data_IF_086684130871
#
_entry.id   IF_086684130871
#
_cell.length_a   1.000
_cell.length_b   1.000
_cell.length_c   1.000
_cell.angle_alpha   90.00
_cell.angle_beta   90.00
_cell.angle_gamma   90.00
#
_symmetry.space_group_name_H-M   'P 1'
#
loop_
_entity.id
_entity.type
_entity.pdbx_description
1 polymer ?
#
# COMPACT_ATOMS: atom_id res chain seq x y z
N UNK A 1 2.82 11.05 -17.91
CA UNK A 1 2.54 11.03 -16.95
C UNK A 1 4.41 11.56 -16.51
N UNK A 2 5.11 12.31 -16.29
CA UNK A 2 6.52 12.70 -16.32
C UNK A 2 6.61 13.14 -14.68
N UNK A 3 7.85 12.77 -14.46
CA UNK A 3 8.46 12.75 -12.65
C UNK A 3 9.44 13.69 -12.89
N UNK A 4 9.80 14.73 -13.78
CA UNK A 4 11.37 14.87 -14.13
C UNK A 4 11.56 15.83 -13.11
N UNK A 5 11.35 16.46 -12.10
CA UNK A 5 11.49 17.57 -11.22
C UNK A 5 11.02 16.47 -9.16
N UNK A 6 10.50 15.36 -9.89
CA UNK A 6 10.49 14.09 -8.38
C UNK A 6 11.13 13.59 -7.44
N UNK A 7 11.28 13.94 -6.46
CA UNK A 7 12.28 12.79 -5.70
C UNK A 7 11.40 11.63 -4.96
N UNK A 8 11.93 10.45 -5.88
CA UNK A 8 11.19 9.42 -5.04
C UNK A 8 11.86 8.26 -4.81
N UNK A 9 10.88 8.18 -2.79
CA UNK A 9 11.94 7.03 -1.92
C UNK A 9 10.98 5.61 -2.66
N UNK A 10 11.27 4.53 -2.56
CA UNK A 10 10.81 3.37 -3.22
C UNK A 10 11.51 2.14 -1.67
N UNK A 11 10.78 1.43 -0.89
CA UNK A 11 10.99 1.05 0.07
C UNK A 11 10.97 -0.62 -0.37
N UNK A 12 11.56 -1.47 0.13
CA UNK A 12 11.71 -3.21 -0.15
C UNK A 12 11.95 -2.75 -2.01
N UNK A 13 13.31 -2.11 -2.64
CA UNK A 13 12.87 -1.84 -3.85
C UNK A 13 14.35 -2.94 -4.55
N UNK A 14 14.70 -3.51 -4.07
CA UNK A 14 15.61 -4.65 -4.63
C UNK A 14 15.31 -5.39 -5.81
N UNK A 15 14.27 -5.86 -5.29
CA UNK A 15 13.63 -6.89 -6.36
C UNK A 15 11.94 -6.44 -6.30
N UNK A 16 11.23 -7.71 -7.37
CA UNK A 16 9.87 -8.02 -7.15
C UNK A 16 9.08 -6.59 -7.69
N UNK A 17 8.16 -6.46 -7.01
CA UNK A 17 7.36 -4.73 -7.07
C UNK A 17 8.02 -3.35 -7.01
N UNK A 18 9.00 -3.77 -5.67
CA UNK A 18 9.43 -2.23 -5.59
C UNK A 18 10.73 -2.34 -6.58
N UNK A 19 11.67 -3.20 -7.10
CA UNK A 19 11.87 -2.57 -7.87
C UNK A 19 11.57 -2.21 -9.42
N UNK A 20 10.09 -2.97 -9.67
CA UNK A 20 9.80 -2.22 -10.94
C UNK A 20 9.18 -1.33 -11.17
N UNK A 21 8.68 -0.41 -9.55
CA UNK A 21 8.17 0.95 -9.13
C UNK A 21 9.15 2.08 -9.30
N UNK A 22 10.48 1.44 -9.03
CA UNK A 22 11.66 2.27 -8.92
C UNK A 22 12.04 2.47 -10.49
N UNK A 23 12.48 1.67 -11.04
CA UNK A 23 12.63 1.39 -12.86
C UNK A 23 11.41 2.43 -13.57
N UNK A 24 10.14 2.01 -12.97
CA UNK A 24 9.45 3.17 -14.02
C UNK A 24 9.11 3.98 -13.23
N UNK A 25 9.36 4.66 -12.04
CA UNK A 25 9.53 6.46 -11.89
C UNK A 25 10.94 6.91 -12.57
N UNK A 26 12.25 6.43 -12.69
CA UNK A 26 13.25 6.45 -13.02
C UNK A 26 13.21 6.99 -14.62
N UNK A 27 12.55 5.87 -15.21
CA UNK A 27 12.44 6.08 -17.07
C UNK A 27 11.46 7.23 -17.51
N UNK A 28 10.55 7.84 -15.93
CA UNK A 28 9.91 8.93 -16.04
C UNK A 28 10.31 10.41 -15.96
N UNK A 29 11.73 10.42 -15.35
CA UNK A 29 12.48 11.07 -15.20
C UNK A 29 12.76 11.97 -13.60
N UNK A 30 12.25 10.79 -12.89
CA UNK A 30 12.40 10.90 -11.23
C UNK A 30 14.10 10.59 -10.68
N UNK A 31 13.95 11.18 -9.65
CA UNK A 31 15.89 10.81 -9.58
C UNK A 31 15.11 10.00 -7.82
N UNK A 32 15.81 9.20 -8.20
CA UNK A 32 15.03 7.56 -7.05
C UNK A 32 16.41 7.40 -6.14
N UNK A 33 15.42 7.02 -4.62
CA UNK A 33 16.20 6.16 -4.07
C UNK A 33 15.33 5.06 -3.58
N UNK A 34 16.61 3.83 -4.22
CA UNK A 34 16.24 2.48 -4.05
C UNK A 34 16.81 2.41 -2.70
N UNK A 35 15.76 1.71 -1.62
CA UNK A 35 15.67 1.14 -0.64
C UNK A 35 15.70 -0.35 -0.67
N UNK A 36 16.72 -1.00 0.55
CA UNK A 36 16.59 -2.35 0.65
C UNK A 36 17.66 -2.61 1.35
N UNK A 37 17.09 -3.46 2.31
CA UNK A 37 18.22 -3.66 3.64
C UNK A 37 19.60 -4.65 2.65
N UNK A 38 19.14 -5.52 1.69
CA UNK A 38 20.18 -6.31 0.97
C UNK A 38 21.15 -4.93 -0.07
N UNK A 39 22.43 -4.87 0.14
CA UNK A 39 22.89 -3.91 -0.17
C UNK A 39 23.32 -4.52 -2.17
N UNK A 40 23.70 -5.88 -2.40
CA UNK A 40 23.79 -5.97 -3.75
C UNK A 40 22.23 -5.77 -4.76
N UNK A 41 21.12 -6.48 -4.27
CA UNK A 41 19.95 -6.34 -5.04
C UNK A 41 19.82 -4.97 -4.72
N UNK A 42 19.80 -3.82 -3.86
CA UNK A 42 19.73 -2.38 -4.13
C UNK A 42 20.41 -1.84 -5.40
N UNK A 43 22.34 -1.96 -5.13
CA UNK A 43 23.19 -1.57 -5.98
C UNK A 43 22.63 -2.01 -7.42
N UNK A 44 22.30 -3.46 -7.85
CA UNK A 44 21.59 -4.02 -9.12
C UNK A 44 20.82 -3.18 -9.85
N UNK A 45 19.94 -2.57 -8.90
CA UNK A 45 18.75 -1.74 -9.53
C UNK A 45 18.86 0.00 -9.85
N UNK A 46 20.02 -0.03 -9.16
CA UNK A 46 20.53 1.75 -9.31
C UNK A 46 21.54 1.43 -10.17
N UNK A 47 22.18 0.40 -10.32
CA UNK A 47 22.90 0.53 -12.00
C UNK A 47 22.23 0.05 -13.25
N UNK A 48 20.61 -0.45 -13.13
CA UNK A 48 19.79 -0.70 -14.45
C UNK A 48 19.36 0.91 -14.86
N UNK A 49 19.43 1.33 -13.61
CA UNK A 49 18.51 2.93 -13.91
C UNK A 49 19.73 3.94 -14.00
N UNK A 50 21.03 3.45 -13.97
CA UNK A 50 21.74 4.21 -14.86
C UNK A 50 22.29 4.07 -15.87
N UNK A 51 22.44 2.96 -15.84
CA UNK A 51 22.61 2.34 -17.85
C UNK A 51 21.17 2.57 -18.51
N UNK A 52 20.19 2.95 -17.77
CA UNK A 52 18.96 3.46 -18.84
C UNK A 52 18.94 5.23 -18.90
N UNK A 53 19.96 5.84 -18.34
CA UNK A 53 20.25 7.06 -18.20
C UNK A 53 19.31 7.85 -17.39
N UNK A 54 18.70 7.37 -16.21
CA UNK A 54 18.04 7.55 -15.13
C UNK A 54 19.06 8.56 -13.87
N UNK A 55 17.96 8.67 -13.05
CA UNK A 55 19.21 8.98 -11.62
C UNK A 55 18.47 8.39 -10.35
N UNK A 56 19.57 7.56 -9.51
CA UNK A 56 19.07 7.03 -8.60
C UNK A 56 20.13 6.71 -7.55
N UNK A 57 20.35 6.71 -6.42
CA UNK A 57 20.95 5.92 -5.49
C UNK A 57 20.52 5.24 -4.34
N UNK A 58 21.33 4.10 -3.50
CA UNK A 58 20.90 2.61 -2.70
C UNK A 58 20.81 3.42 -1.87
N UNK A 59 20.18 3.44 -0.97
CA UNK A 59 20.01 2.87 0.84
C UNK A 59 19.40 1.97 0.75
N UNK A 60 20.33 1.56 2.14
CA UNK A 60 20.54 0.19 2.48
C UNK A 60 19.79 0.29 4.62
N UNK A 61 19.31 1.13 5.28
CA UNK A 61 18.90 1.50 6.08
C UNK A 61 17.50 0.54 6.31
N UNK A 62 17.08 0.33 6.89
CA UNK A 62 16.05 -0.79 7.87
C UNK A 62 15.03 0.55 7.89
N UNK A 63 13.61 -0.15 7.09
CA UNK A 63 12.11 0.65 7.61
C UNK A 63 11.66 0.06 8.65
N UNK A 64 12.01 -0.60 9.60
CA UNK A 64 11.40 -1.12 11.01
C UNK A 64 12.22 -0.21 11.95
N UNK A 65 12.93 0.32 12.16
CA UNK A 65 13.44 1.56 12.87
C UNK A 65 12.99 2.82 12.37
N UNK A 66 12.95 3.84 13.29
CA UNK A 66 12.89 5.08 13.37
C UNK A 66 13.82 5.93 12.79
N UNK A 67 14.86 5.50 13.05
CA UNK A 67 16.47 6.46 12.89
C UNK A 67 16.52 5.22 11.23
N UNK A 68 16.17 4.36 11.04
CA UNK A 68 16.83 3.96 10.12
C UNK A 68 15.70 4.62 8.81
N UNK A 69 14.48 4.90 9.25
CA UNK A 69 13.33 5.91 8.64
C UNK A 69 13.95 6.95 8.05
N UNK A 70 14.66 7.80 9.05
CA UNK A 70 14.86 9.10 9.28
C UNK A 70 16.02 9.29 8.39
N UNK A 71 17.03 8.39 8.34
CA UNK A 71 17.89 7.82 7.15
C UNK A 71 18.14 8.08 5.72
N UNK A 72 16.72 6.68 5.26
CA UNK A 72 16.17 6.71 3.85
C UNK A 72 15.86 7.81 3.72
N UNK A 73 15.03 9.17 4.27
CA UNK A 73 14.78 10.39 4.03
C UNK A 73 15.75 11.44 4.51
N UNK A 74 16.80 11.04 5.20
CA UNK A 74 17.75 12.40 4.75
C UNK A 74 18.56 11.56 3.23
N UNK A 75 18.71 10.79 2.91
CA UNK A 75 19.77 10.25 1.68
C UNK A 75 18.73 11.01 0.48
N UNK A 76 17.90 11.01 0.83
CA UNK A 76 16.85 11.79 -0.54
C UNK A 76 17.08 12.95 -0.67
N UNK A 77 17.23 13.77 0.44
CA UNK A 77 17.00 15.01 0.70
C UNK A 77 18.70 15.58 0.47
N UNK A 78 19.99 15.01 0.88
CA UNK A 78 21.02 14.70 0.64
C UNK A 78 21.76 15.03 -0.58
N UNK A 79 21.16 14.10 -1.22
CA UNK A 79 21.63 13.43 -2.61
C UNK A 79 21.08 14.40 -3.53
N UNK A 80 19.45 14.55 -3.43
CA UNK A 80 18.66 15.12 -4.45
C UNK A 80 17.98 16.81 -3.89
N UNK A 81 18.47 16.84 -2.82
CA UNK A 81 17.67 18.47 -2.50
C UNK A 81 16.17 18.79 -1.64
N UNK A 82 15.57 17.28 -1.87
CA UNK A 82 13.99 17.33 -1.55
C UNK A 82 13.39 15.66 -1.49
N UNK A 83 12.03 15.76 -1.07
CA UNK A 83 11.53 13.98 -1.09
C UNK A 83 10.11 15.09 -1.69
N UNK A 84 9.32 14.33 -2.51
CA UNK A 84 8.34 14.08 -3.36
C UNK A 84 7.38 13.18 -3.02
N UNK A 85 7.70 11.79 -2.88
CA UNK A 85 7.20 10.76 -3.25
C UNK A 85 7.60 9.70 -2.38
N UNK A 86 6.97 9.21 -1.48
CA UNK A 86 7.41 8.07 -1.05
C UNK A 86 6.55 6.64 -1.68
N UNK A 87 7.11 5.76 -1.65
CA UNK A 87 6.27 4.57 -1.93
C UNK A 87 6.62 3.38 -1.14
N UNK A 88 5.86 3.27 0.30
CA UNK A 88 6.13 2.34 1.01
C UNK A 88 5.52 0.95 0.72
N UNK A 89 6.89 0.27 -0.24
CA UNK A 89 6.60 -1.00 -0.54
C UNK A 89 6.70 -2.19 0.27
N UNK A 90 8.23 -1.90 0.86
CA UNK A 90 8.49 -2.96 2.15
C UNK A 90 7.93 -3.60 3.00
N UNK A 91 8.34 -4.85 2.75
CA UNK A 91 7.06 -5.98 3.67
C UNK A 91 7.75 -7.55 3.54
N UNK A 92 7.51 -8.19 4.56
CA UNK A 92 7.75 -9.59 4.74
C UNK A 92 6.40 -10.77 4.49
N UNK A 93 6.97 -11.53 4.21
CA UNK A 93 4.97 -12.46 4.26
C UNK A 93 6.05 -13.95 5.31
N UNK A 94 4.89 -14.35 5.86
CA UNK A 94 4.95 -15.59 6.46
C UNK A 94 4.28 -16.56 6.59
N UNK A 95 3.91 -17.70 6.28
CA UNK A 95 2.51 -18.54 6.31
C UNK A 95 2.57 -19.83 7.28
N UNK A 96 1.45 -19.56 8.31
CA UNK A 96 1.25 -19.87 9.70
C UNK A 96 -0.48 -19.43 9.78
N UNK A 97 -0.72 -20.76 10.07
CA UNK A 97 -2.05 -20.68 10.93
C UNK A 97 -1.94 -19.84 12.22
N UNK A 98 -3.12 -19.63 12.85
CA UNK A 98 -3.39 -18.50 13.99
C UNK A 98 -2.19 -19.28 14.96
N UNK A 99 -3.19 -20.60 15.33
CA UNK A 99 -2.49 -21.03 16.71
C UNK A 99 -0.95 -21.57 16.43
N UNK A 100 0.01 -21.27 15.53
CA UNK A 100 1.28 -21.85 15.33
C UNK A 100 1.92 -20.08 14.77
N UNK A 101 1.49 -18.97 14.50
CA UNK A 101 2.25 -18.33 14.66
C UNK A 101 2.72 -17.63 16.29
N UNK A 102 4.25 -17.72 15.61
CA UNK A 102 5.40 -17.47 16.75
C UNK A 102 5.12 -15.65 17.22
N UNK A 103 5.29 -15.61 18.58
CA UNK A 103 5.94 -14.16 18.96
C UNK A 103 6.73 -13.40 18.53
N UNK A 104 7.74 -13.82 17.87
CA UNK A 104 8.60 -13.30 17.61
C UNK A 104 8.60 -13.19 15.21
N UNK A 105 7.68 -14.44 14.96
CA UNK A 105 7.33 -13.86 13.31
C UNK A 105 5.80 -12.68 13.73
N UNK A 106 5.22 -12.80 14.07
CA UNK A 106 4.27 -11.52 14.97
C UNK A 106 4.72 -10.24 14.93
N UNK A 107 5.84 -10.10 15.76
CA UNK A 107 6.57 -8.96 16.03
C UNK A 107 7.29 -8.33 15.14
N UNK A 108 8.22 -9.16 14.51
CA UNK A 108 8.65 -8.97 13.03
C UNK A 108 7.64 -8.83 11.65
N UNK A 109 6.80 -9.12 11.61
CA UNK A 109 5.56 -8.81 10.59
C UNK A 109 5.34 -7.38 10.93
N UNK A 110 5.07 -6.89 12.35
CA UNK A 110 4.52 -5.41 12.45
C UNK A 110 5.33 -4.80 12.41
N UNK A 111 6.59 -4.88 12.87
CA UNK A 111 7.84 -4.05 13.03
C UNK A 111 8.11 -3.46 11.23
N UNK A 112 8.29 -4.59 10.45
CA UNK A 112 8.48 -4.62 9.28
C UNK A 112 7.71 -3.20 8.58
N UNK A 113 6.41 -4.28 8.13
CA UNK A 113 4.87 -3.98 7.13
C UNK A 113 4.67 -2.63 7.94
N UNK A 114 3.82 -2.90 9.06
CA UNK A 114 3.37 -1.53 9.76
C UNK A 114 4.47 -0.58 10.55
N UNK A 115 5.05 -0.55 11.54
CA UNK A 115 5.81 0.26 11.85
C UNK A 115 6.84 0.85 10.99
N UNK A 116 7.13 0.27 9.88
CA UNK A 116 8.37 0.37 8.87
C UNK A 116 7.01 1.91 8.13
N UNK A 117 5.98 1.26 7.63
CA UNK A 117 5.44 2.12 7.00
C UNK A 117 4.79 3.47 7.39
N UNK A 118 4.71 3.15 8.87
CA UNK A 118 4.25 4.66 9.79
C UNK A 118 5.37 5.49 10.35
N UNK A 119 7.13 4.81 10.06
CA UNK A 119 8.04 5.22 10.43
C UNK A 119 8.65 6.01 9.14
N UNK A 120 8.20 5.98 7.98
CA UNK A 120 8.66 6.24 6.39
C UNK A 120 7.47 7.89 6.60
N UNK A 121 6.14 7.11 6.51
CA UNK A 121 5.49 8.50 6.87
C UNK A 121 5.95 9.71 7.92
N UNK A 122 6.37 9.14 8.73
CA UNK A 122 6.44 10.12 10.13
C UNK A 122 7.77 11.05 9.81
N UNK A 123 8.44 10.20 8.97
CA UNK A 123 9.91 10.85 8.72
C UNK A 123 10.09 11.77 7.13
N UNK A 124 8.96 11.02 6.45
CA UNK A 124 8.86 12.26 5.17
C UNK A 124 7.85 13.26 5.54
N UNK A 125 7.15 12.85 6.33
CA UNK A 125 6.30 13.94 6.19
C UNK A 125 6.66 15.76 6.90
N UNK A 126 7.27 16.09 6.99
CA UNK A 126 7.51 17.50 7.08
C UNK A 126 8.22 17.95 6.32
N UNK A 127 9.63 17.04 5.51
CA UNK A 127 9.80 17.46 4.05
C UNK A 127 8.74 17.48 3.13
N UNK A 128 7.61 17.36 3.18
CA UNK A 128 6.50 17.06 1.94
C UNK A 128 5.94 18.15 2.66
N UNK A 129 5.23 18.94 3.57
CA UNK A 129 4.46 20.16 4.15
C UNK A 129 5.60 21.26 3.86
N UNK A 130 6.88 21.15 4.24
CA UNK A 130 7.76 22.17 3.74
C UNK A 130 7.89 22.68 2.55
N UNK A 131 7.82 21.56 1.60
CA UNK A 131 7.38 21.79 -0.22
C UNK A 131 5.92 22.24 -0.61
N UNK A 132 5.05 22.04 0.48
CA UNK A 132 3.54 22.18 0.10
C UNK A 132 3.22 21.25 -0.88
N UNK A 133 3.80 20.07 -1.29
CA UNK A 133 3.66 18.94 -1.77
C UNK A 133 4.01 17.62 -1.43
N UNK A 134 3.12 16.65 -1.37
CA UNK A 134 3.82 15.32 -0.92
C UNK A 134 3.08 14.35 -1.88
N UNK A 135 3.38 13.32 -1.85
CA UNK A 135 2.29 12.02 -2.71
C UNK A 135 3.47 10.88 -2.07
N UNK A 136 2.26 10.18 -0.93
CA UNK A 136 2.80 8.75 -0.30
C UNK A 136 1.42 7.88 -0.60
N UNK A 137 2.11 6.70 -1.26
CA UNK A 137 1.51 5.33 -1.65
C UNK A 137 1.80 4.22 -0.94
N UNK A 138 1.19 3.79 -0.41
CA UNK A 138 1.31 2.51 0.95
C UNK A 138 0.67 1.06 -0.01
N UNK A 139 1.59 0.63 0.43
CA UNK A 139 0.88 -1.33 -0.16
C UNK A 139 0.44 -2.23 0.77
N UNK A 140 -0.54 -2.18 0.75
CA UNK A 140 -1.25 -2.92 1.35
C UNK A 140 -1.67 -4.48 1.01
N UNK A 141 -2.52 -5.45 0.94
CA UNK A 141 -2.86 -6.56 0.12
C UNK A 141 -4.30 -7.19 0.38
N UNK A 142 -5.02 -7.36 -0.70
CA UNK A 142 -6.55 -7.96 -0.46
C UNK A 142 -6.81 -9.26 0.25
N UNK A 143 -5.15 -9.79 1.31
CA UNK A 143 -5.40 -10.66 1.92
C UNK A 143 -5.67 -9.87 3.53
N UNK A 144 -5.58 -8.65 3.86
CA UNK A 144 -6.26 -7.48 4.91
C UNK A 144 -7.60 -7.68 4.94
N UNK A 145 -7.84 -7.26 3.73
CA UNK A 145 -9.55 -7.06 3.55
C UNK A 145 -10.41 -8.39 3.45
N UNK A 146 -9.86 -9.43 2.71
CA UNK A 146 -10.40 -10.57 2.01
C UNK A 146 -10.28 -12.11 2.85
N UNK A 147 -9.19 -11.96 3.64
CA UNK A 147 -8.76 -13.15 4.54
C UNK A 147 -8.31 -14.05 3.31
N UNK A 148 -7.04 -14.51 3.96
CA UNK A 148 -6.57 -15.94 3.14
C UNK A 148 -5.90 -16.91 4.57
N UNK A 149 -5.92 -18.09 4.45
CA UNK A 149 -5.64 -19.29 5.07
C UNK A 149 -3.98 -18.52 5.50
N UNK A 150 -3.79 -19.08 6.23
CA UNK A 150 -1.92 -19.14 6.86
C UNK A 150 -1.78 -17.72 6.66
N UNK A 151 -2.38 -16.78 6.15
CA UNK A 151 -1.66 -15.06 6.17
C UNK A 151 -2.27 -14.41 7.52
N UNK A 152 -2.56 -14.61 8.56
CA UNK A 152 -2.88 -14.10 9.86
C UNK A 152 -2.78 -13.03 9.82
N UNK A 153 -1.40 -13.11 10.39
CA UNK A 153 -0.16 -12.02 10.64
C UNK A 153 -0.05 -11.03 9.32
N UNK A 154 0.52 -11.45 8.22
CA UNK A 154 0.31 -10.44 7.03
C UNK A 154 -0.91 -10.05 6.79
N UNK A 155 -2.02 -10.21 7.49
CA UNK A 155 -3.29 -9.55 6.75
C UNK A 155 -3.51 -8.66 7.65
N UNK A 156 -3.50 -8.75 9.07
CA UNK A 156 -3.22 -8.37 10.01
C UNK A 156 -2.55 -6.78 10.03
N UNK A 157 -1.55 -6.79 9.37
CA UNK A 157 -0.47 -5.94 9.20
C UNK A 157 -0.68 -5.11 7.61
N UNK A 158 -1.28 -5.65 6.90
CA UNK A 158 -1.55 -5.25 5.56
C UNK A 158 -3.03 -4.52 5.61
N UNK A 159 -3.99 -4.75 6.72
CA UNK A 159 -5.34 -3.91 6.52
C UNK A 159 -5.09 -3.05 7.88
N UNK A 160 -3.94 -3.11 8.83
CA UNK A 160 -3.04 -1.53 9.62
C UNK A 160 -2.68 -0.82 8.87
N UNK A 161 -2.09 -1.31 7.52
CA UNK A 161 -1.26 -0.37 6.85
C UNK A 161 -2.88 0.66 5.96
N UNK A 162 -3.48 -0.32 5.41
CA UNK A 162 -4.95 0.06 5.07
C UNK A 162 -5.47 1.41 6.25
N UNK A 163 -5.97 0.94 7.26
CA UNK A 163 -6.08 2.39 8.47
C UNK A 163 -4.74 3.21 8.55
N UNK A 164 -3.96 2.97 8.91
CA UNK A 164 -2.75 4.11 8.56
C UNK A 164 -3.00 5.17 7.46
N UNK A 165 -3.43 4.68 6.11
CA UNK A 165 -3.89 5.32 4.95
C UNK A 165 -4.60 6.65 5.29
N UNK A 166 -6.27 5.70 5.35
CA UNK A 166 -7.16 6.64 5.86
C UNK A 166 -6.90 7.76 6.73
N UNK A 167 -6.32 6.85 7.93
CA UNK A 167 -6.08 8.54 8.74
C UNK A 167 -4.79 9.29 8.46
N UNK A 168 -4.00 8.82 8.33
CA UNK A 168 -2.98 9.51 7.33
C UNK A 168 -3.33 10.94 6.42
N UNK A 169 -4.32 10.08 5.60
CA UNK A 169 -5.25 11.32 4.57
C UNK A 169 -6.28 12.14 5.10
N UNK A 170 -6.56 12.11 6.51
CA UNK A 170 -7.44 13.07 6.77
C UNK A 170 -6.14 13.99 7.83
N UNK A 171 -5.03 13.47 8.08
CA UNK A 171 -3.82 14.62 8.66
C UNK A 171 -3.02 15.40 7.37
N UNK A 172 -3.55 15.06 6.30
CA UNK A 172 -3.23 15.86 5.27
C UNK A 172 -3.48 16.74 4.22
N UNK A 173 -5.25 16.84 4.84
CA UNK A 173 -6.08 18.06 4.28
C UNK A 173 -5.39 19.39 4.78
N UNK A 174 -5.43 20.62 3.84
CA UNK A 174 -4.68 21.43 3.13
C UNK A 174 -3.09 21.32 3.70
N UNK A 175 -2.35 20.07 3.49
CA UNK A 175 -1.30 20.37 3.82
C UNK A 175 -0.74 20.50 2.49
N UNK A 176 -1.25 20.05 1.12
CA UNK A 176 -0.58 19.19 -0.19
C UNK A 176 -0.18 18.10 -0.57
N UNK A 177 -0.51 17.37 0.75
CA UNK A 177 -0.21 15.79 0.27
C UNK A 177 -1.19 15.05 0.55
N UNK A 178 -1.41 13.80 -0.53
CA UNK A 178 -1.72 13.16 -0.52
C UNK A 178 -1.23 12.04 -0.07
N UNK A 179 -2.25 11.09 0.14
CA UNK A 179 -1.93 9.35 1.09
C UNK A 179 -2.50 8.18 0.03
N UNK A 180 -2.34 7.37 -0.49
CA UNK A 180 -3.06 6.29 -1.07
C UNK A 180 -2.36 4.87 -0.58
N UNK A 181 -3.16 3.96 -0.92
CA UNK A 181 -2.35 2.69 -0.85
C UNK A 181 -2.89 1.80 -2.34
N UNK A 182 -2.05 0.85 -2.57
CA UNK A 182 -2.38 -0.15 -3.47
C UNK A 182 -2.45 -1.43 -2.84
N UNK A 183 -3.05 -2.35 -3.43
CA UNK A 183 -3.15 -3.48 -2.70
C UNK A 183 -2.80 -4.63 -4.39
N UNK A 184 -1.58 -4.54 -4.11
CA UNK A 184 -0.94 -5.22 -5.78
C UNK A 184 -1.46 -7.18 -5.32
N UNK A 185 -1.51 -7.23 -6.94
CA UNK A 185 -1.71 -9.05 -6.63
C UNK A 185 -0.81 -9.22 -8.64
N UNK A 186 0.55 -9.44 -8.14
CA UNK A 186 1.47 -10.44 -9.02
C UNK A 186 2.10 -11.29 -8.75
N UNK A 187 2.61 -11.92 -9.50
CA UNK A 187 3.63 -13.19 -9.49
C UNK A 187 5.52 -12.51 -9.03
N UNK A 188 5.99 -12.47 -7.70
CA UNK A 188 6.89 -12.22 -6.97
C UNK A 188 7.67 -13.30 -6.44
N UNK A 189 8.84 -13.11 -6.28
CA UNK A 189 10.07 -14.22 -5.71
C UNK A 189 8.84 -14.66 -4.05
N UNK A 190 8.26 -13.52 -3.64
CA UNK A 190 7.74 -13.82 -2.09
C UNK A 190 6.63 -15.08 -2.44
N UNK A 191 5.78 -14.79 -3.22
CA UNK A 191 4.74 -15.90 -3.72
C UNK A 191 4.57 -16.76 -4.65
N UNK A 192 5.91 -16.95 -5.06
CA UNK A 192 5.90 -17.86 -6.54
C UNK A 192 5.77 -19.32 -5.76
N UNK A 193 6.88 -19.50 -4.68
CA UNK A 193 6.73 -21.08 -4.56
C UNK A 193 5.49 -21.83 -3.94
N UNK A 194 4.68 -20.17 -3.30
CA UNK A 194 3.68 -20.95 -2.20
C UNK A 194 2.46 -21.23 -3.20
N UNK A 195 2.10 -20.21 -4.40
CA UNK A 195 1.16 -20.17 -5.05
C UNK A 195 1.08 -20.93 -6.23
N UNK A 196 2.64 -21.11 -7.05
CA UNK A 196 2.81 -21.30 -8.63
C UNK A 196 3.64 -23.02 -8.29
N UNK A 197 3.96 -23.23 -6.93
CA UNK A 197 4.71 -24.37 -7.09
C UNK A 197 6.47 -24.07 -7.61
N UNK A 198 6.67 -23.24 -7.52
CA UNK A 198 8.14 -22.50 -8.49
C UNK A 198 8.04 -22.36 -9.80
N UNK A 199 6.89 -22.76 -10.32
CA UNK A 199 7.09 -22.51 -11.87
C UNK A 199 6.94 -21.18 -12.43
N UNK A 200 7.85 -20.89 -13.04
CA UNK A 200 7.73 -19.65 -13.44
C UNK A 200 6.95 -19.68 -14.83
N UNK A 201 6.39 -18.39 -14.94
CA UNK A 201 5.39 -18.31 -16.09
C UNK A 201 6.81 -18.26 -17.45
N UNK A 202 6.84 -19.88 -18.38
CA UNK A 202 7.70 -19.47 -18.82
C UNK A 202 7.66 -19.03 -20.11
N UNK A 203 6.53 -18.28 -20.32
CA UNK A 203 5.84 -17.77 -21.48
C UNK A 203 5.86 -16.19 -21.84
N UNK A 204 6.59 -15.87 -23.19
CA UNK A 204 6.86 -14.27 -23.45
C UNK A 204 5.20 -13.65 -23.41
N UNK A 205 4.55 -14.27 -23.16
CA UNK A 205 2.68 -13.84 -23.70
C UNK A 205 2.11 -14.32 -22.31
N UNK A 206 2.39 -13.75 -21.10
CA UNK A 206 1.33 -13.86 -19.80
C UNK A 206 0.05 -13.09 -19.63
N UNK A 207 -0.18 -11.97 -20.77
CA UNK A 207 -1.27 -11.84 -21.03
C UNK A 207 -2.60 -12.78 -22.08
N UNK A 208 -1.65 -13.91 -22.55
CA UNK A 208 -2.36 -14.66 -22.96
C UNK A 208 -2.57 -16.13 -22.43
N UNK A 209 -1.79 -15.72 -21.07
CA UNK A 209 -1.74 -16.99 -20.13
C UNK A 209 -2.67 -16.52 -19.42
N UNK A 210 -2.76 -15.61 -18.84
CA UNK A 210 -4.39 -14.84 -18.14
C UNK A 210 -5.17 -14.95 -18.88
N UNK A 211 -5.59 -14.43 -19.68
CA UNK A 211 -7.15 -14.63 -20.52
C UNK A 211 -7.42 -16.19 -20.91
N UNK A 212 -6.30 -17.19 -20.68
CA UNK A 212 -6.53 -18.43 -21.01
C UNK A 212 -6.78 -18.65 -19.41
N UNK A 213 -6.72 -18.27 -18.48
CA UNK A 213 -7.07 -18.73 -17.03
C UNK A 213 -5.52 -19.71 -16.77
N UNK A 214 -4.78 -19.47 -17.25
CA UNK A 214 -3.40 -20.83 -16.79
C UNK A 214 -2.59 -20.07 -16.27
N UNK A 215 -2.83 -18.59 -15.69
CA UNK A 215 -1.59 -18.51 -14.81
C UNK A 215 -3.01 -16.68 -14.17
N UNK A 216 -2.92 -17.06 -12.98
CA UNK A 216 -3.91 -16.20 -12.48
C UNK A 216 -3.51 -14.50 -11.93
N UNK A 217 -1.93 -14.17 -12.45
CA UNK A 217 -1.61 -13.20 -12.22
C UNK A 217 -0.22 -12.92 -13.20
N UNK A 218 -0.07 -11.20 -13.75
CA UNK A 218 0.79 -11.21 -14.49
C UNK A 218 2.23 -11.11 -13.32
N UNK A 219 3.44 -9.99 -14.57
CA UNK A 219 4.26 -9.69 -13.88
C UNK A 219 4.19 -8.55 -12.70
N UNK A 220 5.03 -8.26 -11.95
CA UNK A 220 5.22 -7.13 -11.16
C UNK A 220 4.99 -6.03 -11.76
N UNK A 221 5.45 -5.20 -12.69
CA UNK A 221 5.66 -4.01 -13.62
C UNK A 221 4.06 -3.95 -14.22
N UNK A 222 3.14 -5.04 -14.15
CA UNK A 222 1.57 -4.80 -14.49
C UNK A 222 0.78 -3.50 -13.39
N UNK A 223 1.85 -3.60 -12.00
CA UNK A 223 0.93 -2.64 -10.79
C UNK A 223 1.90 -1.13 -11.01
N UNK A 224 2.84 -1.05 -11.50
CA UNK A 224 3.78 -0.23 -11.53
C UNK A 224 2.74 1.25 -12.12
N UNK A 225 1.99 1.29 -13.15
CA UNK A 225 1.34 2.00 -13.56
C UNK A 225 0.24 2.82 -12.78
N UNK A 226 -0.52 1.98 -11.70
CA UNK A 226 -1.31 2.16 -11.03
C UNK A 226 -0.22 3.37 -9.65
N UNK A 227 0.47 2.60 -9.23
CA UNK A 227 1.72 3.19 -8.11
C UNK A 227 1.81 4.47 -8.91
N UNK A 228 2.62 4.97 -10.20
CA UNK A 228 2.65 6.08 -10.54
C UNK A 228 1.54 7.27 -10.66
N UNK A 229 0.41 6.69 -11.37
CA UNK A 229 -0.97 7.23 -11.54
C UNK A 229 -0.93 7.70 -9.97
N UNK A 230 -1.24 7.17 -8.69
CA UNK A 230 -1.50 7.49 -7.46
C UNK A 230 -0.19 8.76 -6.88
N UNK A 231 0.87 9.01 -7.31
CA UNK A 231 1.74 9.36 -7.43
C UNK A 231 1.82 10.93 -8.04
N UNK A 232 1.50 10.69 -9.39
CA UNK A 232 1.34 11.95 -9.69
C UNK A 232 0.51 13.15 -9.24
N UNK A 233 1.38 14.08 -9.69
CA UNK A 233 0.90 15.51 -9.46
C UNK A 233 -0.24 16.14 -9.66
N UNK A 234 -0.95 15.92 -10.74
CA UNK A 234 -2.43 16.12 -11.50
C UNK A 234 -3.37 14.97 -10.59
N UNK A 235 -2.67 13.84 -9.78
CA UNK A 235 -3.98 13.15 -9.23
C UNK A 235 -4.36 13.80 -7.77
N UNK A 236 -5.82 13.70 -7.73
CA UNK A 236 -6.25 14.90 -6.59
C UNK A 236 -6.95 13.71 -5.50
N UNK A 237 -6.65 12.35 -5.65
CA UNK A 237 -7.14 11.15 -4.79
C UNK A 237 -6.79 11.05 -3.48
N UNK A 238 -7.16 11.11 -2.09
CA UNK A 238 -6.63 10.89 -1.24
C UNK A 238 -7.82 10.11 -0.50
N UNK A 239 -6.91 9.04 0.34
CA UNK A 239 -7.63 8.55 1.56
C UNK A 239 -8.45 7.08 0.94
N UNK A 240 -7.74 7.28 -0.57
CA UNK A 240 -8.08 5.75 -1.31
C UNK A 240 -7.27 4.28 -1.33
N UNK A 241 -7.95 3.57 -1.58
CA UNK A 241 -7.35 2.07 -1.94
C UNK A 241 -7.51 1.38 -3.10
N UNK A 242 -6.75 1.07 -3.85
CA UNK A 242 -7.37 0.33 -5.07
C UNK A 242 -6.39 -1.13 -5.24
N UNK A 243 -7.08 -1.90 -5.38
CA UNK A 243 -6.79 -3.49 -6.23
C UNK A 243 -6.30 -3.15 -7.38
N UNK A 244 -5.06 -4.05 -7.39
CA UNK A 244 -4.50 -4.05 -8.57
C UNK A 244 -3.99 -5.10 -9.23
N UNK A 245 -4.32 -5.74 -9.99
CA UNK A 245 -4.12 -7.25 -10.70
C UNK A 245 -4.44 -7.89 -11.72
N UNK A 246 -3.41 -7.87 -12.62
CA UNK A 246 -3.42 -8.23 -14.11
C UNK A 246 -4.21 -7.25 -14.92
N UNK A 247 -4.05 -6.48 -15.03
CA UNK A 247 -4.34 -5.37 -15.99
C UNK A 247 -5.89 -4.82 -15.55
N UNK A 248 -6.55 -5.10 -14.19
CA UNK A 248 -7.34 -4.98 -13.54
C UNK A 248 -7.65 -3.80 -12.25
N UNK A 249 -7.47 -2.43 -12.50
CA UNK A 249 -7.63 -1.54 -10.96
C UNK A 249 -8.94 -1.50 -10.95
N UNK A 250 -9.12 -1.25 -9.34
CA UNK A 250 -10.32 -1.03 -8.90
C UNK A 250 -10.37 -0.71 -7.47
N UNK A 251 -11.09 0.86 -7.15
CA UNK A 251 -11.56 1.24 -5.95
C UNK A 251 -11.78 -0.09 -4.98
N UNK A 252 -11.27 0.04 -3.88
CA UNK A 252 -11.26 -1.12 -2.76
C UNK A 252 -12.28 0.03 -1.20
N UNK A 253 -13.74 -0.35 -0.81
CA UNK A 253 -14.47 0.18 -0.22
C UNK A 253 -14.65 -0.21 1.26
N UNK A 254 -14.45 0.18 2.20
CA UNK A 254 -15.00 0.19 3.32
C UNK A 254 -16.31 0.53 3.80
N UNK A 255 -17.29 -0.12 3.74
CA UNK A 255 -18.76 0.16 3.47
C UNK A 255 -19.51 -0.28 4.66
N UNK A 256 -20.92 0.81 5.23
CA UNK A 256 -21.47 0.63 6.64
C UNK A 256 -22.80 0.12 5.43
N UNK A 257 -23.90 -0.34 5.89
CA UNK A 257 -24.65 -0.45 5.23
C UNK A 257 -26.06 0.28 5.73
N UNK A 258 -27.24 -0.06 5.75
CA UNK A 258 -28.44 1.04 6.42
C UNK A 258 -28.82 0.16 8.00
N UNK A 259 -28.94 -1.01 7.84
CA UNK A 259 -29.04 -1.98 9.22
C UNK A 259 -30.12 -2.02 9.47
N UNK A 260 -30.25 -2.06 11.18
CA UNK A 260 -31.23 -1.74 11.76
C UNK A 260 -31.06 -0.87 13.05
N UNK A 261 -32.47 0.11 12.99
CA UNK A 261 -31.97 1.10 13.81
C UNK A 261 -33.43 0.86 15.07
N UNK A 262 -32.89 0.48 16.49
CA UNK A 262 -33.29 0.31 17.51
C UNK A 262 -32.77 1.08 18.53
N UNK A 263 -33.04 2.53 19.44
CA UNK A 263 -31.76 2.64 20.30
C UNK A 263 -31.64 1.95 21.75
N UNK A 264 -33.66 1.03 21.92
CA UNK A 264 -33.74 0.18 22.98
C UNK A 264 -33.40 -1.30 22.62
N UNK A 265 -32.97 -1.77 21.75
CA UNK A 265 -32.51 -3.43 20.99
C UNK A 265 -31.87 -4.37 22.29
N UNK A 266 -32.59 -5.23 22.03
CA UNK A 266 -32.04 -6.53 23.01
C UNK A 266 -30.86 -7.49 21.74
N UNK A 267 -30.25 -8.23 22.51
CA UNK A 267 -29.96 -9.27 21.27
C UNK A 267 -31.01 -10.39 20.67
N UNK A 268 -31.84 -10.29 21.40
CA UNK A 268 -33.07 -11.16 20.73
C UNK A 268 -33.89 -10.60 19.89
N UNK A 269 -33.67 -8.75 19.79
CA UNK A 269 -34.04 -7.93 18.50
C UNK A 269 -33.21 -8.41 17.44
N UNK A 270 -31.93 -7.96 17.33
CA UNK A 270 -30.90 -7.95 16.64
C UNK A 270 -30.79 -9.43 15.91
N UNK A 271 -30.74 -10.63 16.78
CA UNK A 271 -30.99 -12.08 16.27
C UNK A 271 -32.62 -11.81 15.32
N UNK A 272 -33.55 -11.52 15.71
CA UNK A 272 -34.82 -11.26 14.76
C UNK A 272 -34.21 -10.69 13.12
N UNK A 273 -33.28 -9.46 13.83
CA UNK A 273 -33.42 -8.54 12.50
C UNK A 273 -32.09 -9.27 11.28
N UNK A 274 -31.34 -9.87 11.87
CA UNK A 274 -30.03 -10.25 11.57
C UNK A 274 -29.70 -10.25 9.98
N UNK A 275 -30.98 -11.01 8.92
CA UNK A 275 -31.16 -10.61 7.76
C UNK A 275 -30.78 -9.20 6.96
N UNK A 276 -31.83 -8.74 8.00
CA UNK A 276 -32.01 -6.88 7.27
C UNK A 276 -30.52 -6.42 8.21
N UNK A 277 -29.81 -7.00 8.86
CA UNK A 277 -28.28 -6.12 9.52
C UNK A 277 -27.42 -6.54 8.61
N UNK A 278 -27.34 -7.85 8.13
CA UNK A 278 -26.20 -7.94 7.37
C UNK A 278 -26.52 -7.56 5.52
N UNK A 279 -27.61 -7.29 5.38
CA UNK A 279 -27.53 -6.86 4.15
C UNK A 279 -27.16 -5.40 4.33
N UNK A 280 -26.58 -5.58 2.58
CA UNK A 280 -25.83 -3.96 2.64
C UNK A 280 -26.47 -2.80 1.49
N UNK A 281 -27.64 -3.48 0.73
CA UNK A 281 -28.58 -2.66 0.41
C UNK A 281 -27.76 -1.33 -0.14
N UNK A 282 -28.42 -0.40 -0.07
CA UNK A 282 -28.34 0.99 -0.09
C UNK A 282 -26.79 1.34 1.03
N UNK A 283 -26.07 1.65 0.73
CA UNK A 283 -24.70 1.85 1.23
C UNK A 283 -23.69 3.07 1.48
N UNK A 284 -23.22 3.46 2.58
CA UNK A 284 -22.21 4.29 3.00
C UNK A 284 -20.90 4.14 2.45
N UNK A 285 -20.21 4.34 1.59
CA UNK A 285 -18.86 4.94 2.04
C UNK A 285 -18.28 5.95 2.71
N UNK A 286 -17.73 5.70 3.82
CA UNK A 286 -17.55 7.00 4.36
C UNK A 286 -16.16 7.38 4.47
N UNK A 287 -15.98 8.59 3.87
CA UNK A 287 -14.38 9.19 4.12
C UNK A 287 -13.59 9.51 5.41
N UNK A 288 -14.82 9.67 6.08
CA UNK A 288 -14.43 10.22 7.80
C UNK A 288 -15.07 9.40 8.69
N UNK A 289 -14.75 9.42 9.87
CA UNK A 289 -15.83 8.50 11.06
C UNK A 289 -17.07 9.99 11.21
N UNK A 290 -16.55 11.04 11.00
CA UNK A 290 -18.09 12.12 10.65
C UNK A 290 -18.73 11.95 10.00
N UNK A 291 -18.55 11.10 8.44
CA UNK A 291 -19.40 11.03 8.17
C UNK A 291 -20.15 9.82 8.24
N UNK A 292 -19.30 8.90 8.71
CA UNK A 292 -20.44 7.75 9.19
C UNK A 292 -21.25 7.77 10.23
N UNK A 293 -21.15 8.61 11.05
CA UNK A 293 -22.22 9.51 12.02
C UNK A 293 -23.38 10.12 11.64
N UNK A 294 -23.41 10.70 10.53
CA UNK A 294 -24.51 11.47 9.90
C UNK A 294 -25.41 10.66 8.94
N UNK A 295 -25.41 9.29 9.29
CA UNK A 295 -26.59 7.92 8.76
C UNK A 295 -27.16 7.61 9.83
N UNK A 296 -26.70 7.86 11.56
CA UNK A 296 -27.45 6.98 12.27
C UNK A 296 -28.46 8.45 12.11
N UNK A 297 -29.86 7.92 12.28
CA UNK A 297 -31.08 8.55 12.21
C UNK A 297 -31.18 9.32 13.01
N UNK A 298 -31.97 11.00 12.85
CA UNK A 298 -31.49 11.96 13.83
C UNK A 298 -32.71 12.00 14.73
N UNK A 299 -32.37 11.01 15.25
CA UNK A 299 -33.22 10.99 16.64
C UNK A 299 -33.06 11.75 17.73
N UNK A 300 -31.73 11.92 17.68
CA UNK A 300 -31.23 12.68 18.88
C UNK A 300 -31.34 14.36 18.53
N UNK A 301 -31.89 14.89 17.81
CA UNK A 301 -32.17 16.30 16.97
C UNK A 301 -33.94 16.93 17.41
N UNK A 302 -34.21 16.07 18.44
CA UNK A 302 -35.32 16.43 19.06
C UNK A 302 -35.22 16.37 20.90
N UNK A 303 -34.69 17.82 20.73
CA UNK A 303 -34.67 18.21 22.35
C UNK A 303 -34.81 20.07 22.09
#
# INVERSE_FOLDING_TARGET
MRFDDDVVIVTGAGQGLGREYALAFAARGASVVVNDIDPDVAGKVVAEIEDAGGKAVADTNSVAEREGARAIVATATEQFGKLTVLVNNAGIINFAAIPDISEDDWRTMQSVTLDGAFHMCAAAWPHMVKNGYGRIVNTTSNAGFAGNETLGAYGAAKLAVAGLTKCAAQDAISTGITVNAVAPMAVTRMNRDAFFGGKESEGEDWREDIAQGKVPMGPPSIVAPTVLWLAHRDTQINGEIFSSSSGKVARVGFVVGEGYFNPDHSPEDLAKHEAQIRELGEYLDPKSTGEELLVIPPLFVKG
#
